data_IF_267442366824
#
_entry.id   IF_267442366824
#
_cell.length_a   1.000
_cell.length_b   1.000
_cell.length_c   1.000
_cell.angle_alpha   90.00
_cell.angle_beta   90.00
_cell.angle_gamma   90.00
#
_symmetry.space_group_name_H-M   'P 1'
#
loop_
_entity.id
_entity.type
_entity.pdbx_description
1 polymer ?
#
# COMPACT_ATOMS: atom_id res chain seq x y z
N UNK A 1 -8.00 -13.48 -6.59
CA UNK A 1 -7.11 -13.98 -6.41
C UNK A 1 -7.41 -13.74 -4.66
N UNK A 2 -6.78 -15.32 -4.77
CA UNK A 2 -6.58 -16.27 -3.08
C UNK A 2 -5.59 -15.90 -2.51
N UNK A 3 -5.41 -14.66 -1.40
CA UNK A 3 -4.15 -14.31 -0.75
C UNK A 3 -4.12 -15.20 0.87
N UNK A 4 -3.57 -16.13 1.15
CA UNK A 4 -3.57 -17.39 2.10
C UNK A 4 -2.98 -16.84 3.36
N UNK A 5 -2.35 -15.50 2.96
CA UNK A 5 -1.64 -14.89 4.22
C UNK A 5 -2.61 -13.55 5.08
N UNK A 6 -3.53 -13.73 4.44
CA UNK A 6 -4.59 -12.90 5.53
C UNK A 6 -5.21 -13.39 6.32
N UNK A 7 -4.48 -13.64 7.31
CA UNK A 7 -5.22 -14.65 8.73
C UNK A 7 -6.02 -14.65 9.78
N UNK A 8 -6.35 -12.97 9.07
CA UNK A 8 -7.86 -12.32 9.26
C UNK A 8 -8.67 -11.81 8.11
N UNK A 9 -9.79 -12.72 7.98
CA UNK A 9 -10.23 -12.45 6.40
C UNK A 9 -11.38 -11.63 6.78
N UNK A 10 -11.31 -10.19 6.26
CA UNK A 10 -12.57 -9.46 6.21
C UNK A 10 -13.09 -9.95 5.16
N UNK A 11 -14.38 -10.50 4.83
CA UNK A 11 -14.88 -11.10 3.76
C UNK A 11 -15.37 -9.53 2.85
N UNK A 12 -15.27 -8.36 3.06
CA UNK A 12 -15.22 -7.30 2.63
C UNK A 12 -14.94 -7.34 1.71
N UNK A 13 -15.59 -7.55 0.14
CA UNK A 13 -14.91 -7.13 -1.50
C UNK A 13 -14.22 -6.14 -1.43
N UNK A 14 -12.86 -6.28 -2.12
CA UNK A 14 -12.13 -5.50 -2.72
C UNK A 14 -12.58 -4.65 -3.83
N UNK A 15 -12.22 -3.25 -3.00
CA UNK A 15 -12.89 -2.15 -4.08
C UNK A 15 -12.06 -2.07 -5.73
N UNK A 16 -12.25 -2.51 -6.86
CA UNK A 16 -12.01 -2.05 -8.03
C UNK A 16 -11.40 -0.78 -8.03
N UNK A 17 -10.16 -0.64 -8.96
CA UNK A 17 -9.59 0.54 -8.75
C UNK A 17 -10.66 2.16 -9.49
N UNK A 18 -11.15 1.47 -10.33
CA UNK A 18 -11.98 2.60 -10.51
C UNK A 18 -13.28 3.32 -9.51
N UNK A 19 -13.26 2.29 -8.88
CA UNK A 19 -14.41 2.96 -7.71
C UNK A 19 -13.53 3.59 -6.82
N UNK A 20 -12.26 3.33 -6.67
CA UNK A 20 -11.03 3.85 -5.22
C UNK A 20 -10.52 5.03 -6.09
N UNK A 21 -10.93 5.45 -7.44
CA UNK A 21 -10.42 6.52 -8.04
C UNK A 21 -11.76 7.61 -8.40
N UNK A 22 -12.48 7.04 -7.82
CA UNK A 22 -13.80 8.48 -7.77
C UNK A 22 -14.10 8.95 -6.11
N UNK A 23 -13.07 8.01 -5.12
CA UNK A 23 -12.80 8.47 -3.53
C UNK A 23 -11.69 9.23 -3.81
N UNK A 24 -11.73 10.54 -3.07
CA UNK A 24 -10.78 11.24 -3.02
C UNK A 24 -9.47 11.28 -1.98
N UNK A 25 -8.94 10.55 -1.76
CA UNK A 25 -7.47 9.53 -1.01
C UNK A 25 -6.80 10.90 -0.97
N UNK A 26 -6.83 11.79 -0.36
CA UNK A 26 -5.94 12.79 -0.32
C UNK A 26 -6.01 13.92 1.51
N UNK A 27 -4.99 14.31 2.35
CA UNK A 27 -5.12 15.05 3.27
C UNK A 27 -5.91 16.49 2.69
N UNK A 28 -5.57 16.83 1.69
CA UNK A 28 -6.37 18.29 1.07
C UNK A 28 -7.74 18.26 0.44
N UNK A 29 -8.25 16.73 1.29
CA UNK A 29 -9.75 16.28 0.73
C UNK A 29 -10.48 15.80 1.88
N UNK A 30 -9.63 15.55 3.07
CA UNK A 30 -10.22 14.89 3.72
C UNK A 30 -12.08 15.28 4.30
N UNK A 31 -12.68 16.25 3.73
CA UNK A 31 -13.35 17.11 4.60
C UNK A 31 -14.54 16.03 3.38
N UNK A 32 -14.33 16.05 2.46
CA UNK A 32 -14.66 15.22 0.93
C UNK A 32 -15.16 13.97 1.68
N UNK A 33 -14.38 13.35 1.97
CA UNK A 33 -13.61 12.11 2.36
C UNK A 33 -14.64 11.77 3.78
N UNK A 34 -14.76 12.44 4.97
CA UNK A 34 -15.43 12.16 5.77
C UNK A 34 -16.87 12.06 5.34
N UNK A 35 -17.32 12.88 4.76
CA UNK A 35 -18.72 13.38 4.45
C UNK A 35 -18.87 12.51 2.99
N UNK A 36 -18.35 11.66 2.35
CA UNK A 36 -18.40 10.35 1.93
C UNK A 36 -18.77 9.14 2.79
N UNK A 37 -17.71 9.06 3.48
CA UNK A 37 -18.04 8.26 4.61
C UNK A 37 -18.64 7.88 5.82
N UNK A 38 -19.68 9.31 5.55
CA UNK A 38 -20.27 9.91 6.62
C UNK A 38 -20.13 9.59 8.30
N UNK A 39 -18.57 10.05 8.28
CA UNK A 39 -17.52 10.37 9.20
C UNK A 39 -17.98 11.29 9.95
N UNK A 40 -18.16 11.25 11.67
CA UNK A 40 -18.09 12.66 12.41
C UNK A 40 -16.71 12.93 12.64
N UNK A 41 -15.86 14.74 11.92
CA UNK A 41 -15.28 15.16 12.68
C UNK A 41 -14.81 15.31 14.00
N UNK A 42 -15.41 14.88 14.60
CA UNK A 42 -15.27 15.12 16.48
C UNK A 42 -15.24 13.79 16.93
N UNK A 43 -14.90 12.68 15.75
CA UNK A 43 -14.02 11.67 17.19
C UNK A 43 -12.87 11.16 16.61
N UNK A 44 -12.49 10.86 17.41
CA UNK A 44 -10.61 10.19 17.68
C UNK A 44 -10.72 9.60 16.26
N UNK A 45 -11.65 8.96 15.75
CA UNK A 45 -11.16 8.02 14.76
C UNK A 45 -10.90 8.94 12.65
N UNK A 46 -11.95 10.51 12.97
CA UNK A 46 -11.20 11.33 12.05
C UNK A 46 -9.72 11.45 12.27
N UNK A 47 -9.41 11.79 13.63
CA UNK A 47 -7.88 11.97 13.69
C UNK A 47 -7.22 11.11 13.33
N UNK A 48 -7.61 9.75 13.62
CA UNK A 48 -6.59 8.48 12.99
C UNK A 48 -6.32 8.65 11.46
N UNK A 49 -7.78 9.09 11.11
CA UNK A 49 -7.92 8.56 9.34
C UNK A 49 -6.96 10.32 8.81
N UNK A 50 -7.31 10.66 9.41
CA UNK A 50 -6.37 12.22 8.62
C UNK A 50 -5.02 11.91 8.83
N UNK A 51 -4.42 11.60 9.82
CA UNK A 51 -3.19 10.59 10.20
C UNK A 51 -2.45 10.21 9.67
N UNK A 52 -3.10 8.97 9.28
CA UNK A 52 -2.96 7.79 8.61
C UNK A 52 -2.87 8.94 6.98
N UNK A 53 -3.39 9.32 6.55
CA UNK A 53 -3.80 9.72 5.09
C UNK A 53 -2.02 10.65 4.89
N UNK A 54 -1.45 11.47 6.28
CA UNK A 54 -0.72 12.12 5.94
C UNK A 54 0.54 11.63 6.11
N UNK A 55 0.81 10.55 6.93
CA UNK A 55 1.65 9.50 6.92
C UNK A 55 2.10 8.70 5.76
N UNK A 56 0.90 8.14 5.01
CA UNK A 56 1.08 7.99 3.69
C UNK A 56 1.49 9.00 2.41
N UNK A 57 1.17 10.25 2.34
CA UNK A 57 1.28 11.43 1.33
C UNK A 57 2.79 12.22 1.81
N UNK A 58 3.18 11.98 3.28
CA UNK A 58 4.73 11.83 4.07
C UNK A 58 5.69 11.94 2.79
N UNK A 59 7.29 12.34 2.74
CA UNK A 59 8.74 12.03 1.90
C UNK A 59 8.47 10.67 2.19
N UNK A 60 9.24 9.63 1.30
CA UNK A 60 10.05 8.22 1.05
C UNK A 60 11.16 8.71 2.33
N UNK A 61 11.28 7.82 3.50
CA UNK A 61 12.97 7.84 4.01
C UNK A 61 13.87 7.69 2.81
N UNK A 62 15.19 7.91 3.59
CA UNK A 62 16.51 7.80 3.03
C UNK A 62 16.67 6.45 2.53
N UNK A 63 16.71 5.93 1.03
CA UNK A 63 17.02 5.16 0.67
C UNK A 63 15.42 4.36 0.09
N UNK A 64 14.37 5.01 0.81
CA UNK A 64 13.03 4.24 0.20
C UNK A 64 12.74 4.67 -0.88
N UNK A 65 11.38 4.02 -1.65
CA UNK A 65 10.99 4.35 -2.76
C UNK A 65 9.66 4.33 -1.89
N UNK A 66 8.35 5.10 -1.88
CA UNK A 66 7.56 5.15 -0.83
C UNK A 66 5.87 5.65 -2.04
N UNK A 67 5.19 4.59 -2.27
CA UNK A 67 4.10 5.27 -2.61
C UNK A 67 2.42 4.95 -1.93
N UNK A 68 1.98 5.92 -1.87
CA UNK A 68 0.40 5.47 -1.29
C UNK A 68 -0.29 5.28 -1.85
N UNK A 69 -0.21 3.88 -1.88
CA UNK A 69 -1.68 2.92 -3.32
C UNK A 69 -3.06 3.37 -2.47
N UNK A 70 -3.80 3.52 -3.24
CA UNK A 70 -5.09 3.50 -3.04
C UNK A 70 -5.90 2.71 -3.38
N UNK A 71 -5.55 1.49 -4.07
CA UNK A 71 -6.49 0.25 -3.92
C UNK A 71 -5.07 -0.84 -4.05
N UNK A 72 -5.80 -1.97 -4.05
CA UNK A 72 -4.88 -3.05 -4.28
C UNK A 72 -4.11 -3.40 -5.70
N UNK A 73 -4.58 -2.81 -6.43
CA UNK A 73 -4.30 -3.04 -8.03
C UNK A 73 -3.72 -2.32 -7.82
N UNK A 74 -3.41 -1.01 -7.59
CA UNK A 74 -2.33 0.30 -7.55
C UNK A 74 -1.29 -0.01 -7.01
N UNK A 75 -1.43 -0.85 -5.62
CA UNK A 75 -0.58 -1.56 -4.42
C UNK A 75 0.26 -2.51 -5.64
N UNK A 76 -0.56 -3.63 -6.07
CA UNK A 76 0.26 -5.02 -7.19
C UNK A 76 0.74 -3.97 -7.82
N UNK A 77 0.85 -2.78 -8.59
CA UNK A 77 1.03 -2.45 -9.92
C UNK A 77 2.67 -1.55 -9.37
N UNK A 78 2.45 -1.04 -8.11
CA UNK A 78 3.63 -0.48 -7.81
C UNK A 78 4.93 -1.65 -7.21
N UNK A 79 3.96 -2.47 -6.50
CA UNK A 79 5.36 -3.46 -6.23
C UNK A 79 5.93 -4.12 -6.92
N UNK A 80 4.96 -4.51 -8.46
CA UNK A 80 5.55 -4.61 -9.78
C UNK A 80 6.79 -4.42 -10.02
N UNK A 81 6.19 -2.78 -10.28
CA UNK A 81 7.10 -1.92 -10.74
C UNK A 81 8.82 -1.46 -9.93
N UNK A 82 8.68 -1.80 -8.80
CA UNK A 82 9.75 -2.15 -8.30
C UNK A 82 10.84 -3.23 -7.93
N UNK A 83 9.93 -4.45 -8.15
CA UNK A 83 10.84 -5.40 -8.23
C UNK A 83 11.37 -5.93 -9.78
N UNK A 84 10.84 -5.19 -10.56
CA UNK A 84 11.98 -5.11 -11.71
C UNK A 84 11.10 -6.16 -12.80
N UNK A 85 9.66 -6.81 -11.97
CA UNK A 85 9.08 -7.22 -12.47
C UNK A 85 7.97 -6.94 -13.71
N UNK A 86 8.77 -6.78 -14.98
CA UNK A 86 8.05 -6.34 -16.65
C UNK A 86 6.60 -6.56 -16.36
N UNK A 87 5.80 -5.72 -16.79
CA UNK A 87 4.62 -5.84 -16.85
C UNK A 87 3.87 -7.56 -16.96
N UNK A 88 3.11 -7.79 -16.73
CA UNK A 88 1.86 -9.15 -17.10
C UNK A 88 1.24 -8.81 -17.85
N UNK A 89 2.33 -8.81 -19.42
CA UNK A 89 1.14 -8.97 -20.68
C UNK A 89 0.68 -10.41 -20.64
N UNK A 90 0.00 -11.07 -20.67
CA UNK A 90 -1.51 -11.70 -20.53
C UNK A 90 -0.64 -13.19 -20.88
N UNK A 91 0.47 -13.27 -21.80
CA UNK A 91 1.02 -14.15 -22.08
C UNK A 91 2.71 -14.60 -22.43
N UNK A 92 3.57 -13.95 -21.44
CA UNK A 92 4.92 -14.77 -21.43
C UNK A 92 5.72 -15.12 -20.12
N UNK A 93 6.06 -15.92 -20.76
CA UNK A 93 6.71 -17.00 -19.07
C UNK A 93 7.82 -16.37 -18.39
N UNK A 94 7.83 -15.65 -17.32
CA UNK A 94 8.96 -15.40 -16.59
C UNK A 94 10.36 -16.60 -16.32
N UNK A 95 11.39 -16.38 -17.33
CA UNK A 95 12.54 -17.03 -17.06
C UNK A 95 13.27 -16.12 -16.88
N UNK A 96 13.76 -15.99 -16.01
CA UNK A 96 15.04 -15.69 -15.42
C UNK A 96 15.42 -14.85 -13.64
N UNK A 97 15.16 -16.17 -12.52
CA UNK A 97 16.15 -15.42 -11.55
C UNK A 97 17.22 -15.48 -11.30
N UNK A 98 17.33 -14.31 -11.40
CA UNK A 98 19.01 -13.70 -11.18
C UNK A 98 19.15 -13.86 -9.63
N UNK A 99 19.46 -15.02 -9.41
CA UNK A 99 20.18 -15.28 -7.75
C UNK A 99 19.94 -13.92 -7.01
N UNK A 100 19.45 -13.94 -6.40
CA UNK A 100 19.73 -12.79 -5.04
C UNK A 100 20.69 -14.04 -4.38
N UNK A 101 22.24 -12.80 -4.56
CA UNK A 101 22.46 -13.79 -3.38
C UNK A 101 22.35 -13.65 -2.14
N UNK A 102 22.66 -14.67 -1.05
CA UNK A 102 21.46 -14.84 0.06
C UNK A 102 22.85 -14.18 1.08
N UNK A 103 24.07 -13.44 0.66
CA UNK A 103 24.83 -12.30 1.65
C UNK A 103 23.77 -11.16 1.64
N UNK A 104 22.89 -10.73 0.25
CA UNK A 104 22.14 -9.54 0.45
C UNK A 104 20.84 -9.88 0.87
N UNK A 105 20.69 -10.88 1.21
CA UNK A 105 19.11 -11.06 2.47
C UNK A 105 19.34 -10.73 3.24
N UNK A 106 20.14 -11.32 4.42
CA UNK A 106 20.56 -10.92 5.55
C UNK A 106 20.45 -9.11 6.55
N UNK A 107 20.82 -8.24 5.06
CA UNK A 107 21.41 -7.08 5.32
C UNK A 107 19.40 -6.43 5.03
N UNK A 108 18.58 -7.05 4.77
CA UNK A 108 17.46 -6.53 4.46
C UNK A 108 16.88 -6.68 5.72
N UNK A 109 16.80 -7.73 6.49
CA UNK A 109 15.94 -8.16 7.79
C UNK A 109 16.65 -7.13 8.83
N UNK A 110 18.10 -7.19 9.02
CA UNK A 110 18.56 -6.39 10.45
C UNK A 110 18.22 -4.95 10.46
N UNK A 111 17.23 -4.48 10.33
CA UNK A 111 16.94 -3.51 10.06
C UNK A 111 15.46 -2.81 10.51
N UNK A 112 15.06 -4.15 11.03
CA UNK A 112 13.63 -3.82 12.18
C UNK A 112 14.44 -3.64 13.86
N UNK A 113 14.98 -2.79 14.15
CA UNK A 113 14.63 -2.32 15.51
C UNK A 113 12.93 -2.24 16.24
N UNK A 114 12.87 -2.80 17.13
CA UNK A 114 11.88 -3.00 17.98
C UNK A 114 11.55 -1.67 18.98
N UNK A 115 11.47 -0.70 18.59
CA UNK A 115 11.28 0.76 18.97
C UNK A 115 10.10 0.98 19.54
N UNK A 116 10.00 -0.21 20.45
CA UNK A 116 8.55 0.89 21.58
C UNK A 116 7.39 1.62 20.83
N UNK A 117 6.69 0.48 20.73
CA UNK A 117 5.03 0.85 21.68
C UNK A 117 4.15 -0.54 22.27
#
# INVERSE_FOLDING_TARGET
MNLPSLKNYNPAPILPHKVTDSIPFSSDKIEENFNHFSIDKDQESAQTILKTIKMCEEPAGDGEVKYCATSLESMVDFTSSQLGTKQFLPNYTINRAKQIDPAQLSSIFDRAEPSQI
#
